data_IF_266074422438
#
_entry.id   IF_266074422438
#
_cell.length_a   1.000
_cell.length_b   1.000
_cell.length_c   1.000
_cell.angle_alpha   90.00
_cell.angle_beta   90.00
_cell.angle_gamma   90.00
#
_symmetry.space_group_name_H-M   'P 1'
#
loop_
_entity.id
_entity.type
_entity.pdbx_description
1 polymer ?
#
# COMPACT_ATOMS: atom_id res chain seq x y z
N UNK A 1 -2.77 16.58 -12.99
CA UNK A 1 -3.77 16.02 -12.66
C UNK A 1 -4.84 16.64 -13.90
N UNK A 2 -4.85 17.54 -13.42
CA UNK A 2 -5.88 18.81 -14.11
C UNK A 2 -6.01 18.73 -15.99
N UNK A 3 -4.49 18.56 -16.90
CA UNK A 3 -4.75 18.51 -18.31
C UNK A 3 -5.39 17.31 -18.59
N UNK A 4 -5.13 15.99 -17.68
CA UNK A 4 -5.09 14.96 -17.90
C UNK A 4 -7.02 14.60 -18.13
N UNK A 5 -7.34 14.88 -16.92
CA UNK A 5 -8.70 15.20 -16.92
C UNK A 5 -9.26 15.84 -17.69
N UNK A 6 -9.29 16.87 -18.17
CA UNK A 6 -9.74 18.64 -19.11
C UNK A 6 -9.17 17.58 -20.61
N UNK A 7 -8.46 16.96 -20.69
CA UNK A 7 -8.27 15.93 -22.44
C UNK A 7 -9.03 14.90 -22.69
N UNK A 8 -9.35 14.30 -21.36
CA UNK A 8 -10.23 13.38 -21.86
C UNK A 8 -11.72 13.61 -21.95
N UNK A 9 -12.12 14.80 -20.99
CA UNK A 9 -13.51 15.27 -21.38
C UNK A 9 -13.18 15.79 -22.82
N UNK A 10 -12.43 16.56 -23.26
CA UNK A 10 -12.54 17.58 -24.46
C UNK A 10 -12.18 16.54 -25.77
N UNK A 11 -11.62 15.15 -25.37
CA UNK A 11 -12.01 13.86 -26.28
C UNK A 11 -12.87 13.51 -26.43
N UNK A 12 -13.84 13.58 -25.60
CA UNK A 12 -15.47 12.73 -25.91
C UNK A 12 -15.93 14.03 -26.20
N UNK A 13 -15.37 15.33 -25.99
CA UNK A 13 -16.39 16.80 -26.76
C UNK A 13 -16.34 16.83 -28.34
N UNK A 14 -15.32 16.13 -28.52
CA UNK A 14 -14.85 16.06 -30.18
C UNK A 14 -15.31 14.43 -31.00
N UNK A 15 -16.26 13.74 -30.09
CA UNK A 15 -16.94 12.59 -30.61
C UNK A 15 -15.50 11.33 -30.77
N UNK A 16 -14.56 11.28 -30.09
CA UNK A 16 -13.43 10.22 -29.50
C UNK A 16 -13.68 9.70 -28.07
N UNK A 17 -14.55 8.36 -28.42
CA UNK A 17 -14.56 7.75 -26.95
C UNK A 17 -13.37 7.46 -26.02
N UNK A 18 -13.19 8.16 -24.96
CA UNK A 18 -11.63 8.36 -23.79
C UNK A 18 -12.91 8.70 -22.84
N UNK A 19 -11.39 7.81 -21.55
CA UNK A 19 -11.50 7.81 -20.28
C UNK A 19 -9.98 7.96 -19.63
N UNK A 20 -10.09 8.57 -18.66
CA UNK A 20 -8.63 9.18 -17.85
C UNK A 20 -8.12 7.81 -16.73
N UNK A 21 -7.38 7.54 -16.54
CA UNK A 21 -6.86 7.30 -15.32
C UNK A 21 -5.76 7.52 -14.77
N UNK A 22 -6.25 7.77 -13.18
CA UNK A 22 -5.30 8.39 -11.94
C UNK A 22 -5.00 7.73 -11.01
N UNK A 23 -4.01 7.97 -9.64
CA UNK A 23 -3.56 7.11 -8.86
C UNK A 23 -4.19 8.06 -7.40
N UNK A 24 -5.45 6.80 -6.68
CA UNK A 24 -5.48 6.78 -5.60
C UNK A 24 -4.52 8.39 -4.42
N UNK A 25 -4.65 9.77 -4.19
CA UNK A 25 -4.02 10.00 -3.02
C UNK A 25 -4.57 9.43 -1.73
N UNK A 26 -3.12 9.25 -1.36
CA UNK A 26 -2.86 9.16 0.12
C UNK A 26 -3.63 10.33 0.98
N UNK A 27 -4.14 9.32 1.92
CA UNK A 27 -5.22 10.01 3.49
C UNK A 27 -4.25 10.98 4.21
N UNK A 28 -3.14 10.48 4.39
CA UNK A 28 -2.45 11.35 5.45
C UNK A 28 -1.78 13.09 4.76
N UNK A 29 -1.28 13.21 3.83
CA UNK A 29 -1.34 14.24 3.11
C UNK A 29 -2.58 15.55 2.99
N UNK A 30 -3.61 15.15 2.65
CA UNK A 30 -4.96 15.12 2.87
C UNK A 30 -5.42 16.18 4.27
N UNK A 31 -4.75 15.71 5.12
CA UNK A 31 -5.17 16.43 6.46
C UNK A 31 -3.86 17.76 7.04
N UNK A 32 -2.39 17.16 5.68
CA UNK A 32 -1.64 18.28 6.01
C UNK A 32 -1.86 19.41 5.25
N UNK A 33 -0.83 19.94 4.13
CA UNK A 33 -0.80 21.19 3.63
C UNK A 33 -1.44 20.33 1.75
N UNK A 34 -1.96 19.50 1.54
CA UNK A 34 -2.37 19.07 0.04
C UNK A 34 -3.43 18.81 0.09
N UNK A 35 -4.59 19.36 -0.46
CA UNK A 35 -5.83 19.48 -1.38
C UNK A 35 -5.76 19.35 -2.57
N UNK A 36 -6.19 18.24 -2.98
CA UNK A 36 -7.03 18.08 -4.66
C UNK A 36 -5.76 17.17 -5.52
N UNK A 37 -6.30 15.70 -5.26
CA UNK A 37 -4.90 14.84 -6.33
C UNK A 37 -5.82 14.67 -8.20
N UNK A 38 -7.45 14.93 -7.34
CA UNK A 38 -8.24 14.72 -8.88
C UNK A 38 -8.57 15.75 -9.73
N UNK A 39 -7.66 16.46 -10.09
CA UNK A 39 -7.30 17.53 -10.85
C UNK A 39 -8.25 18.83 -10.08
N UNK A 40 -9.00 19.86 -10.58
CA UNK A 40 -8.70 21.16 -10.27
C UNK A 40 -9.98 22.21 -11.23
N UNK A 41 -10.52 23.37 -10.91
CA UNK A 41 -11.74 23.96 -11.42
C UNK A 41 -12.60 23.19 -12.08
N UNK A 42 -12.72 23.63 -13.50
CA UNK A 42 -14.12 22.67 -14.37
C UNK A 42 -13.46 21.21 -14.94
N UNK A 43 -12.30 20.77 -14.63
CA UNK A 43 -11.54 19.65 -14.56
C UNK A 43 -11.10 18.80 -13.62
N UNK A 44 -11.64 18.02 -13.29
CA UNK A 44 -11.98 17.21 -11.94
C UNK A 44 -13.08 16.02 -11.97
N UNK A 45 -12.46 15.05 -10.89
CA UNK A 45 -12.39 13.74 -11.18
C UNK A 45 -13.59 13.71 -9.63
N UNK A 46 -14.87 13.50 -9.65
CA UNK A 46 -15.63 13.09 -8.46
C UNK A 46 -16.37 11.84 -7.82
N UNK A 47 -16.57 11.34 -7.21
CA UNK A 47 -16.37 12.38 -6.10
C UNK A 47 -15.13 12.88 -5.32
N UNK A 48 -14.91 14.30 -4.93
CA UNK A 48 -13.64 14.44 -4.75
C UNK A 48 -13.76 14.20 -3.31
N UNK A 49 -14.24 14.35 -2.52
CA UNK A 49 -14.23 14.06 -1.04
C UNK A 49 -13.94 12.46 -0.37
N UNK A 50 -15.03 11.43 -1.35
CA UNK A 50 -14.81 9.76 -1.32
C UNK A 50 -13.26 9.79 -2.10
N UNK A 51 -12.77 10.38 -2.81
CA UNK A 51 -11.42 9.90 -3.16
C UNK A 51 -10.18 10.31 -2.44
N UNK A 52 -10.20 11.30 -1.80
CA UNK A 52 -9.28 11.99 -0.59
C UNK A 52 -9.26 11.71 0.57
N UNK A 53 -10.22 10.38 0.81
CA UNK A 53 -10.30 9.98 2.34
C UNK A 53 -10.30 8.45 2.17
N UNK A 54 -11.64 7.36 2.20
CA UNK A 54 -11.67 6.16 2.38
C UNK A 54 -11.29 5.93 1.36
N UNK A 55 -11.88 6.38 0.34
CA UNK A 55 -12.49 5.83 -0.99
C UNK A 55 -13.08 4.24 -0.90
N UNK A 56 -12.43 3.64 -1.49
CA UNK A 56 -13.06 2.46 -1.47
C UNK A 56 -12.41 1.45 -0.90
N UNK A 57 -11.35 1.68 0.06
CA UNK A 57 -10.77 1.01 0.87
C UNK A 57 -9.72 0.16 0.66
N UNK A 58 -8.93 0.80 -0.78
CA UNK A 58 -7.59 -0.22 -1.33
C UNK A 58 -6.09 0.03 -0.21
N UNK A 59 -6.15 1.59 0.25
CA UNK A 59 -5.20 1.61 1.05
C UNK A 59 -5.16 1.03 2.16
N UNK A 60 -6.32 1.11 2.60
CA UNK A 60 -6.12 0.44 4.02
C UNK A 60 -6.17 -1.29 3.99
N UNK A 61 -6.48 -1.97 3.00
CA UNK A 61 -6.15 -3.34 2.49
C UNK A 61 -4.47 -3.58 2.15
N UNK A 62 -3.85 -2.37 1.65
CA UNK A 62 -2.58 -2.38 1.76
C UNK A 62 -1.74 -2.14 2.99
N UNK A 63 -2.38 -1.18 3.57
CA UNK A 63 -1.79 -1.13 5.28
C UNK A 63 -2.07 -2.57 6.27
N UNK A 64 -2.82 -2.79 6.03
CA UNK A 64 -3.30 -3.98 6.68
C UNK A 64 -2.67 -5.57 6.49
N UNK A 65 -2.33 -5.74 5.17
CA UNK A 65 -1.37 -6.26 4.53
C UNK A 65 -0.19 -6.46 4.71
N UNK A 66 0.70 -5.25 4.87
CA UNK A 66 1.68 -5.23 4.93
C UNK A 66 2.16 -4.93 6.39
N UNK A 67 1.26 -4.69 7.13
CA UNK A 67 1.11 -4.79 9.13
C UNK A 67 1.34 -5.82 9.38
N UNK A 68 0.32 -7.15 8.78
CA UNK A 68 -0.14 -8.35 8.97
C UNK A 68 1.33 -9.09 8.40
N UNK A 69 2.01 -8.79 8.00
CA UNK A 69 3.35 -9.39 7.19
C UNK A 69 4.69 -9.04 8.38
N UNK A 70 4.39 -7.54 8.99
CA UNK A 70 4.92 -7.21 9.83
C UNK A 70 5.12 -7.56 11.27
N UNK A 71 3.67 -8.07 11.48
CA UNK A 71 3.14 -8.83 12.80
C UNK A 71 3.15 -10.29 13.04
N UNK A 72 3.22 -11.11 11.38
CA UNK A 72 3.62 -12.63 11.02
C UNK A 72 4.92 -12.82 11.53
N UNK A 73 5.81 -11.52 11.06
CA UNK A 73 7.44 -11.65 11.29
C UNK A 73 7.93 -11.74 12.86
N UNK A 74 7.02 -10.80 13.24
CA UNK A 74 7.55 -10.68 14.74
C UNK A 74 7.18 -12.28 15.43
N UNK A 75 6.11 -12.46 15.24
CA UNK A 75 5.36 -13.54 15.69
C UNK A 75 6.81 -14.79 15.22
N UNK A 76 6.87 -15.02 14.18
CA UNK A 76 7.69 -15.88 14.12
C UNK A 76 9.16 -15.67 15.13
N UNK A 77 9.49 -14.93 15.06
CA UNK A 77 10.81 -14.56 16.26
C UNK A 77 10.36 -14.92 16.97
N UNK A 78 9.30 -14.40 17.88
CA UNK A 78 8.57 -15.69 19.50
C UNK A 78 8.75 -16.81 19.29
N UNK A 79 8.03 -17.34 18.42
CA UNK A 79 7.97 -18.38 18.22
C UNK A 79 8.88 -19.53 18.31
N UNK A 80 9.93 -19.00 18.05
CA UNK A 80 11.28 -20.43 17.56
C UNK A 80 12.03 -19.08 16.69
N UNK A 81 12.14 -18.79 16.23
CA UNK A 81 12.56 -18.18 14.53
C UNK A 81 13.53 -19.47 13.67
N UNK A 82 12.54 -20.48 13.52
CA UNK A 82 13.09 -21.57 12.97
C UNK A 82 14.24 -21.50 11.69
N UNK A 83 13.77 -19.99 10.84
CA UNK A 83 14.54 -19.34 9.83
C UNK A 83 15.63 -18.28 9.96
N UNK A 84 15.98 -18.58 11.33
CA UNK A 84 17.40 -17.90 11.68
C UNK A 84 17.57 -16.36 11.60
N UNK A 85 16.75 -15.53 11.81
CA UNK A 85 16.30 -14.02 11.34
C UNK A 85 17.16 -13.81 11.94
N UNK A 86 18.16 -12.61 11.35
CA UNK A 86 19.00 -11.50 12.26
C UNK A 86 18.48 -10.67 12.54
N UNK A 87 17.42 -9.99 14.00
CA UNK A 87 16.45 -9.46 14.19
C UNK A 87 17.37 -7.83 13.46
N UNK A 88 18.54 -7.60 13.20
CA UNK A 88 19.59 -6.56 13.07
C UNK A 88 19.45 -6.07 11.61
N UNK A 89 18.82 -6.97 10.40
CA UNK A 89 18.73 -7.45 8.82
C UNK A 89 17.39 -7.50 8.77
N UNK A 90 16.50 -7.08 9.44
CA UNK A 90 15.22 -7.21 9.14
C UNK A 90 14.74 -5.65 8.37
N UNK A 91 14.48 -5.66 6.80
CA UNK A 91 14.49 -4.71 5.98
C UNK A 91 12.65 -4.34 5.72
N UNK A 92 11.85 -5.20 6.29
CA UNK A 92 10.48 -4.97 6.51
C UNK A 92 10.04 -3.86 7.60
N UNK A 93 9.78 -3.15 7.35
CA UNK A 93 9.33 -1.90 7.95
C UNK A 93 7.70 -2.01 8.89
N UNK A 94 7.07 -1.48 9.04
CA UNK A 94 5.78 -1.08 9.14
C UNK A 94 5.12 0.13 8.65
N UNK A 95 4.06 0.36 8.14
CA UNK A 95 3.19 1.39 7.68
C UNK A 95 2.04 1.71 8.26
N UNK A 96 1.54 3.49 8.21
CA UNK A 96 0.77 3.88 8.74
C UNK A 96 0.51 5.19 7.63
N UNK A 97 -0.98 5.34 7.10
CA UNK A 97 -1.37 5.95 6.00
C UNK A 97 -1.45 7.44 6.52
N UNK A 98 -0.35 8.01 7.32
CA UNK A 98 -0.54 9.66 8.00
C UNK A 98 0.89 9.85 7.67
N UNK A 99 0.38 11.19 8.13
CA UNK A 99 2.08 12.18 8.14
C UNK A 99 2.81 12.16 9.37
N UNK A 100 2.85 11.33 10.35
CA UNK A 100 3.72 10.73 11.52
C UNK A 100 5.10 10.76 11.43
N UNK A 101 5.58 11.89 11.98
CA UNK A 101 7.24 12.10 11.96
C UNK A 101 7.90 10.96 12.31
N UNK A 102 7.14 10.84 14.25
CA UNK A 102 7.56 10.38 15.35
C UNK A 102 7.94 8.70 15.17
N UNK A 103 7.52 8.13 13.80
CA UNK A 103 7.71 6.89 14.29
C UNK A 103 8.54 6.29 13.36
N UNK A 104 9.02 7.60 12.36
CA UNK A 104 10.30 7.25 11.40
C UNK A 104 11.25 5.81 11.88
N UNK A 105 11.41 6.36 13.14
CA UNK A 105 12.29 5.17 14.13
C UNK A 105 12.41 5.13 15.43
N UNK A 106 11.76 3.35 15.81
CA UNK A 106 10.84 3.65 17.03
C UNK A 106 11.89 1.84 17.52
N UNK A 107 11.32 1.85 19.00
CA UNK A 107 12.21 0.07 19.50
C UNK A 107 10.81 -0.35 19.82
N UNK A 108 10.45 -1.55 19.08
CA UNK A 108 9.54 -2.28 19.26
C UNK A 108 10.04 -3.22 20.43
N UNK A 109 8.64 -4.37 20.84
CA UNK A 109 8.91 -5.67 21.08
C UNK A 109 9.79 -4.88 23.02
N UNK A 110 9.28 -4.14 23.46
CA UNK A 110 9.48 -3.66 24.77
C UNK A 110 8.85 -4.61 25.70
N UNK A 111 8.89 -4.43 27.19
CA UNK A 111 8.13 -4.99 28.32
C UNK A 111 8.35 -5.76 28.58
N UNK A 112 7.39 -7.12 29.03
CA UNK A 112 7.76 -8.49 29.24
C UNK A 112 8.49 -9.35 28.52
N UNK A 113 8.88 -10.58 28.74
CA UNK A 113 9.31 -11.68 27.67
C UNK A 113 8.24 -12.27 26.86
N UNK A 114 7.13 -12.08 27.24
CA UNK A 114 5.70 -12.28 26.40
C UNK A 114 5.63 -11.39 25.11
N UNK A 115 6.31 -10.27 25.35
CA UNK A 115 5.32 -9.15 24.78
C UNK A 115 6.10 -9.36 23.28
N UNK A 116 7.80 -10.06 23.13
CA UNK A 116 8.92 -9.93 22.06
C UNK A 116 9.86 -9.79 22.61
N UNK A 117 10.98 -10.12 21.48
CA UNK A 117 12.22 -9.41 21.05
C UNK A 117 12.33 -7.74 20.95
N UNK A 118 13.28 -7.47 21.72
CA UNK A 118 13.65 -6.01 21.72
C UNK A 118 14.61 -5.54 20.34
N UNK A 119 13.73 -4.74 19.23
CA UNK A 119 14.37 -4.41 17.85
C UNK A 119 14.02 -2.88 17.43
N UNK A 120 14.97 -2.31 16.41
CA UNK A 120 15.04 -1.32 15.83
C UNK A 120 14.16 -1.28 14.48
N UNK A 121 13.09 -0.46 14.58
CA UNK A 121 12.13 -0.24 13.76
C UNK A 121 11.98 0.77 13.16
N UNK A 122 10.65 1.00 12.14
CA UNK A 122 9.68 2.05 11.76
C UNK A 122 8.58 1.86 10.82
N UNK A 123 7.94 3.08 10.73
CA UNK A 123 6.99 3.63 9.99
C UNK A 123 7.08 4.25 9.02
N UNK A 124 6.93 3.82 7.63
CA UNK A 124 6.46 4.32 6.28
C UNK A 124 5.05 4.65 6.26
N UNK A 125 4.80 5.43 5.50
CA UNK A 125 3.74 5.98 4.57
C UNK A 125 3.30 4.90 3.67
N UNK A 126 1.99 4.65 4.01
CA UNK A 126 1.29 3.05 3.03
C UNK A 126 1.85 3.70 1.97
N UNK A 127 1.36 4.10 1.07
CA UNK A 127 1.76 4.54 -0.89
C UNK A 127 3.38 3.74 -0.77
N UNK A 128 3.95 4.07 0.33
CA UNK A 128 5.39 3.69 -0.12
C UNK A 128 5.77 2.49 -0.35
N UNK A 129 4.66 1.37 0.69
CA UNK A 129 5.43 0.22 0.68
C UNK A 129 5.43 -0.73 -0.61
N UNK A 130 6.10 -2.06 -0.28
CA UNK A 130 5.87 -2.48 -1.69
C UNK A 130 5.38 -3.41 -1.93
N UNK A 131 4.12 -3.56 -1.03
CA UNK A 131 3.03 -4.22 -1.42
C UNK A 131 2.31 -3.35 -2.23
N UNK A 132 2.00 -1.64 -2.01
CA UNK A 132 1.50 -1.11 -3.34
C UNK A 132 2.22 -1.23 -4.18
N UNK A 133 3.47 -1.03 -4.42
CA UNK A 133 4.21 -1.46 -5.96
C UNK A 133 3.68 -3.01 -5.89
N UNK A 134 3.75 -3.56 -5.83
CA UNK A 134 2.90 -5.00 -6.60
C UNK A 134 1.69 -4.69 -6.98
N UNK A 135 0.62 -4.11 -5.90
CA UNK A 135 -0.49 -3.82 -6.31
C UNK A 135 -0.64 -2.91 -7.86
N UNK A 136 -0.38 -1.95 -7.75
CA UNK A 136 0.02 -1.17 -9.24
C UNK A 136 0.67 -1.91 -10.64
N UNK A 137 1.18 -2.93 -10.14
CA UNK A 137 2.36 -3.82 -11.41
C UNK A 137 1.75 -5.28 -11.61
N UNK A 138 0.70 -6.02 -10.81
CA UNK A 138 0.03 -6.51 -10.99
C UNK A 138 -0.88 -7.27 -11.86
N UNK A 139 -0.53 -8.19 -13.15
CA UNK A 139 -1.80 -8.34 -14.04
C UNK A 139 -2.73 -9.04 -13.93
N UNK A 140 -2.65 -9.62 -12.86
CA UNK A 140 -3.51 -11.04 -12.24
C UNK A 140 -3.60 -10.78 -10.71
N UNK A 141 -4.72 -11.64 -10.19
CA UNK A 141 -4.95 -11.74 -8.88
C UNK A 141 -3.64 -13.29 -8.61
N UNK A 142 -3.41 -13.92 -9.40
CA UNK A 142 -2.41 -15.44 -9.69
C UNK A 142 -0.77 -13.98 -9.55
N UNK A 143 -0.95 -13.06 -10.27
CA UNK A 143 0.54 -12.41 -10.64
C UNK A 143 1.01 -11.89 -9.46
N UNK A 144 0.14 -10.95 -8.60
CA UNK A 144 0.12 -10.11 -7.23
C UNK A 144 0.50 -11.36 -6.22
N UNK A 145 -0.51 -12.45 -6.25
CA UNK A 145 0.22 -13.86 -5.28
C UNK A 145 1.66 -14.46 -5.17
N UNK A 146 1.94 -14.28 -6.57
CA UNK A 146 3.57 -14.83 -7.03
C UNK A 146 4.55 -13.68 -6.47
N UNK A 147 4.26 -12.18 -6.65
CA UNK A 147 5.13 -11.05 -6.66
C UNK A 147 5.19 -11.29 -5.25
N UNK A 148 3.97 -10.83 -4.11
CA UNK A 148 4.50 -10.81 -2.60
C UNK A 148 4.98 -11.94 -2.23
N UNK A 149 5.00 -13.67 -2.54
CA UNK A 149 5.43 -14.30 -2.26
C UNK A 149 6.88 -14.30 -2.44
N UNK A 150 7.68 -13.26 -3.22
CA UNK A 150 9.19 -13.35 -3.53
C UNK A 150 9.48 -11.82 -2.85
N UNK A 151 8.55 -11.24 -2.19
CA UNK A 151 8.96 -9.63 -1.00
C UNK A 151 9.95 -10.59 -0.02
N UNK A 152 11.68 -10.11 -0.33
CA UNK A 152 12.67 -9.72 0.90
C UNK A 152 12.23 -9.40 2.14
N UNK A 153 12.04 -9.48 3.09
CA UNK A 153 11.89 -9.40 4.43
C UNK A 153 12.75 -9.34 5.53
N UNK A 154 13.53 -10.41 5.58
CA UNK A 154 15.24 -9.70 6.47
C UNK A 154 16.06 -10.83 5.65
N UNK A 155 17.65 -11.10 6.76
CA UNK A 155 18.15 -11.62 5.76
C UNK A 155 18.43 -12.10 7.41
N UNK A 156 19.10 -14.04 7.31
CA UNK A 156 19.26 -14.85 7.92
C UNK A 156 20.96 -14.61 8.81
N UNK A 157 21.11 -15.49 9.79
CA UNK A 157 22.61 -15.05 10.33
C UNK A 157 23.76 -15.59 8.83
N UNK A 158 23.31 -16.31 8.17
CA UNK A 158 24.27 -16.71 6.90
C UNK A 158 24.22 -15.75 5.68
N UNK A 159 23.46 -14.72 6.59
CA UNK A 159 22.99 -13.67 5.00
C UNK A 159 22.65 -13.70 4.09
N UNK A 160 21.62 -15.25 3.94
CA UNK A 160 20.60 -15.51 2.71
C UNK A 160 19.62 -14.55 3.45
N UNK A 161 18.89 -14.36 1.96
CA UNK A 161 17.39 -13.26 1.92
C UNK A 161 16.43 -14.76 2.57
N UNK A 162 15.55 -13.69 3.67
CA UNK A 162 14.12 -14.68 3.49
C UNK A 162 13.14 -13.48 3.33
N UNK A 163 11.98 -14.65 2.77
CA UNK A 163 10.98 -14.14 1.45
C UNK A 163 9.81 -14.34 2.53
N UNK A 164 8.79 -13.62 1.73
CA UNK A 164 7.17 -14.06 2.26
C UNK A 164 6.75 -15.48 2.10
N UNK A 165 7.34 -16.03 1.36
CA UNK A 165 7.20 -17.95 0.86
C UNK A 165 7.96 -18.29 2.09
N UNK A 166 8.94 -17.77 2.66
CA UNK A 166 9.72 -18.55 3.54
C UNK A 166 8.88 -18.47 4.81
N UNK A 167 8.15 -17.43 5.32
CA UNK A 167 7.23 -17.75 6.03
C UNK A 167 5.68 -18.27 6.33
N UNK A 168 5.81 -18.89 4.68
CA UNK A 168 4.30 -19.07 4.34
C UNK A 168 3.18 -18.50 4.58
N UNK A 169 3.24 -16.92 4.25
CA UNK A 169 1.91 -16.28 4.72
C UNK A 169 0.94 -15.93 3.48
N UNK A 170 1.74 -16.15 2.14
CA UNK A 170 2.13 -15.37 1.01
C UNK A 170 0.04 -15.00 0.70
N UNK A 171 -0.80 -16.49 0.81
CA UNK A 171 -2.52 -16.23 0.64
C UNK A 171 -2.89 -15.99 1.23
N UNK A 172 -2.59 -15.25 3.20
CA UNK A 172 -3.36 -14.45 3.36
C UNK A 172 -3.35 -13.30 3.12
N UNK A 173 -2.20 -12.75 2.82
CA UNK A 173 -1.61 -11.19 2.25
C UNK A 173 -2.28 -11.08 0.89
N UNK A 174 -2.37 -12.09 0.31
CA UNK A 174 -2.87 -11.54 -1.30
C UNK A 174 -4.64 -11.95 -1.09
N UNK A 175 -4.92 -12.64 0.03
CA UNK A 175 -6.54 -12.15 0.39
C UNK A 175 -6.94 -11.09 0.72
N UNK A 176 -6.02 -10.33 1.26
CA UNK A 176 -6.49 -9.06 1.80
C UNK A 176 -6.75 -7.93 0.73
N UNK A 177 -5.76 -8.28 -0.05
CA UNK A 177 -6.01 -7.18 -1.53
C UNK A 177 -6.58 -8.01 -2.71
N UNK A 178 -7.52 -9.10 -1.89
CA UNK A 178 -8.64 -9.45 -3.14
C UNK A 178 -9.67 -8.71 -4.04
N UNK A 179 -10.41 -7.56 -3.05
CA UNK A 179 -10.98 -6.54 -3.65
C UNK A 179 -10.73 -5.42 -4.45
N UNK A 180 -8.85 -5.04 -3.66
CA UNK A 180 -8.12 -4.13 -3.72
C UNK A 180 -7.66 -3.99 -5.23
N UNK A 181 -7.59 -5.24 -5.93
CA UNK A 181 -6.83 -5.01 -7.15
C UNK A 181 -8.02 -5.04 -8.42
N UNK A 182 -9.34 -4.69 -8.06
CA UNK A 182 -10.05 -4.28 -8.86
C UNK A 182 -10.35 -2.84 -9.12
N UNK A 183 -10.43 -2.17 -10.41
CA UNK A 183 -10.23 -1.09 -10.33
C UNK A 183 -11.08 0.32 -10.21
N UNK A 184 -11.30 1.11 -9.75
CA UNK A 184 -12.63 1.49 -8.93
C UNK A 184 -12.81 2.74 -10.50
N UNK A 185 -14.03 2.87 -10.95
CA UNK A 185 -14.80 3.60 -11.46
C UNK A 185 -15.40 4.93 -11.18
N UNK A 186 -14.98 5.68 -11.36
CA UNK A 186 -15.86 7.48 -11.05
C UNK A 186 -15.84 8.03 -12.49
N UNK A 187 -16.29 9.12 -12.14
CA UNK A 187 -16.49 10.33 -13.23
C UNK A 187 -16.32 11.55 -13.02
N UNK A 188 -15.32 12.33 -13.99
CA UNK A 188 -15.45 13.83 -14.33
C UNK A 188 -16.49 14.22 -14.04
N UNK A 189 -16.87 16.11 -14.00
CA UNK A 189 -17.80 16.75 -13.99
C UNK A 189 -18.30 16.21 -15.31
N UNK A 190 -18.14 16.32 -16.44
CA UNK A 190 -18.42 16.38 -17.48
C UNK A 190 -18.93 14.62 -17.80
N UNK A 191 -19.36 13.52 -16.74
CA UNK A 191 -19.43 12.71 -17.08
C UNK A 191 -18.90 11.38 -18.01
N UNK A 192 -17.04 11.94 -18.21
CA UNK A 192 -16.28 10.88 -18.47
C UNK A 192 -15.95 9.68 -17.44
N UNK A 193 -16.05 8.66 -18.07
CA UNK A 193 -15.36 7.73 -17.30
C UNK A 193 -13.84 8.13 -16.75
N UNK A 194 -13.54 7.70 -15.80
CA UNK A 194 -12.43 7.93 -15.01
C UNK A 194 -12.28 6.67 -13.75
N UNK A 195 -10.33 5.93 -14.36
CA UNK A 195 -10.49 4.85 -12.95
C UNK A 195 -9.35 5.54 -12.35
N UNK A 196 -9.55 5.38 -11.32
CA UNK A 196 -8.43 5.63 -9.91
C UNK A 196 -8.29 4.75 -9.17
#
# INVERSE_FOLDING_TARGET
TTTNVGLSMALNKIGKTAFTTLREPSLGPSFGVKGGAAGGGYAQVVPMEDINLHFTGDIHAVSTAHNLLAALLDNHLHQGNELNIDVRRIVWRRCLDMNERALRNVVIGLGRRADGFPRQDGFDITVASEVMAILCLATSFEDLKQRIGRMIIAYNNDNKPVTVNDLGVTGALSLILKDAIKPNLVQTLENTPAMV
#
